data_IF_157820481600
#
_entry.id   IF_157820481600
#
_cell.length_a   1.000
_cell.length_b   1.000
_cell.length_c   1.000
_cell.angle_alpha   90.00
_cell.angle_beta   90.00
_cell.angle_gamma   90.00
#
_symmetry.space_group_name_H-M   'P 1'
#
loop_
_entity.id
_entity.type
_entity.pdbx_description
1 polymer ?
#
# COMPACT_ATOMS: atom_id res chain seq x y z
N UNK A 1 -9.79 -9.09 9.72
CA UNK A 1 -8.93 -9.94 8.66
C UNK A 1 -7.79 -10.33 8.88
N UNK A 2 -7.73 -11.72 8.32
CA UNK A 2 -6.40 -12.17 8.33
C UNK A 2 -5.72 -12.38 6.52
N UNK A 3 -4.72 -13.27 6.95
CA UNK A 3 -3.95 -12.84 5.80
C UNK A 3 -5.35 -14.46 4.56
N UNK A 4 -5.61 -15.20 5.18
CA UNK A 4 -6.44 -15.90 4.58
C UNK A 4 -6.90 -15.26 3.66
N UNK A 5 -7.94 -14.28 4.15
CA UNK A 5 -9.02 -13.26 4.00
C UNK A 5 -8.69 -12.70 2.67
N UNK A 6 -7.40 -12.32 2.48
CA UNK A 6 -6.56 -11.58 1.55
C UNK A 6 -6.11 -12.29 0.45
N UNK A 7 -6.24 -13.78 -0.01
CA UNK A 7 -5.52 -14.29 -0.67
C UNK A 7 -6.39 -14.56 -1.69
N UNK A 8 -7.93 -13.54 -1.99
CA UNK A 8 -8.51 -13.78 -2.82
C UNK A 8 -7.89 -12.35 -3.96
N UNK A 9 -7.54 -11.50 -2.91
CA UNK A 9 -6.70 -10.14 -4.08
C UNK A 9 -5.37 -10.79 -4.00
N UNK A 10 -4.47 -12.10 -4.03
CA UNK A 10 -3.28 -12.50 -4.66
C UNK A 10 -2.61 -12.21 -5.90
N UNK A 11 -3.56 -12.69 -6.82
CA UNK A 11 -3.41 -12.93 -8.40
C UNK A 11 -4.23 -11.60 -9.07
N UNK A 12 -4.97 -10.87 -8.37
CA UNK A 12 -5.63 -9.69 -8.92
C UNK A 12 -4.67 -8.49 -9.61
N UNK A 13 -5.02 -7.84 -11.08
CA UNK A 13 -4.01 -7.14 -11.61
C UNK A 13 -4.18 -5.65 -11.42
N UNK A 14 -4.31 -5.52 -9.68
CA UNK A 14 -4.10 -4.28 -9.07
C UNK A 14 -3.05 -4.63 -7.69
N UNK A 15 -2.92 -3.21 -7.35
CA UNK A 15 -1.72 -3.18 -6.17
C UNK A 15 -2.44 -3.67 -5.34
N UNK A 16 -2.28 -3.92 -4.25
CA UNK A 16 -2.83 -4.27 -2.80
C UNK A 16 -2.13 -4.45 -1.77
N UNK A 17 -2.14 -3.56 -0.67
CA UNK A 17 -1.49 -3.96 0.88
C UNK A 17 -1.88 -3.58 2.27
N UNK A 18 -1.00 -3.97 3.32
CA UNK A 18 -1.87 -3.66 4.91
C UNK A 18 -0.30 -2.92 5.09
N UNK A 19 -0.23 -1.99 5.65
CA UNK A 19 0.86 -1.69 6.55
C UNK A 19 0.07 -1.31 7.89
N UNK A 20 0.76 -1.51 8.88
CA UNK A 20 0.78 -1.45 10.21
C UNK A 20 0.65 0.12 10.37
N UNK A 21 0.43 0.66 11.95
CA UNK A 21 -0.23 2.04 12.32
C UNK A 21 1.86 2.92 11.81
N UNK A 22 3.14 2.13 12.00
CA UNK A 22 4.29 2.59 12.05
C UNK A 22 4.64 2.44 10.59
N UNK A 23 3.61 1.66 9.79
CA UNK A 23 4.23 2.16 8.35
C UNK A 23 4.80 0.71 7.26
N UNK A 24 5.19 -0.24 8.68
CA UNK A 24 5.70 -1.78 8.47
C UNK A 24 4.82 -2.15 7.07
N UNK A 25 4.80 -2.43 6.22
CA UNK A 25 4.01 -4.01 5.35
C UNK A 25 3.86 -5.10 6.07
N UNK A 26 2.54 -5.54 6.34
CA UNK A 26 2.25 -6.68 6.70
C UNK A 26 2.24 -7.88 5.91
N UNK A 27 1.01 -6.99 4.61
CA UNK A 27 0.85 -7.86 3.83
C UNK A 27 0.80 -7.30 2.60
N UNK A 28 1.40 -7.93 1.12
CA UNK A 28 0.74 -7.42 0.17
C UNK A 28 0.81 -8.56 -1.40
N UNK A 29 0.18 -8.39 -2.10
CA UNK A 29 -0.28 -9.02 -3.37
C UNK A 29 0.58 -9.35 -4.36
N UNK A 30 0.71 -10.39 -5.18
CA UNK A 30 1.78 -10.60 -5.84
C UNK A 30 2.36 -9.12 -7.09
N UNK A 31 0.77 -8.55 -7.78
CA UNK A 31 1.27 -7.67 -8.51
C UNK A 31 2.28 -6.48 -7.84
N UNK A 32 2.33 -6.39 -6.31
CA UNK A 32 2.63 -5.26 -6.07
C UNK A 32 4.44 -6.40 -5.65
N UNK A 33 4.18 -7.10 -4.90
CA UNK A 33 5.44 -7.82 -4.86
C UNK A 33 6.96 -7.87 -6.64
N UNK A 34 5.88 -8.47 -7.33
CA UNK A 34 6.93 -8.39 -8.52
C UNK A 34 6.83 -6.53 -9.21
N UNK A 35 5.95 -5.40 -8.52
CA UNK A 35 6.68 -4.57 -9.21
C UNK A 35 8.36 -4.17 -8.56
N UNK A 36 8.32 -4.44 -7.03
CA UNK A 36 9.05 -4.19 -6.23
C UNK A 36 10.41 -5.13 -6.52
N UNK A 37 10.66 -5.82 -7.04
CA UNK A 37 11.40 -7.26 -7.28
C UNK A 37 12.25 -7.36 -6.05
N UNK A 38 11.87 -7.58 -4.86
CA UNK A 38 12.62 -7.80 -3.75
C UNK A 38 11.64 -7.71 -2.67
N UNK A 39 11.60 -8.22 -1.28
CA UNK A 39 11.03 -8.31 -0.26
C UNK A 39 10.10 -7.30 0.31
N UNK A 40 8.56 -6.87 0.41
CA UNK A 40 7.89 -6.19 0.70
C UNK A 40 7.80 -6.03 2.20
N UNK A 41 7.28 -7.08 3.02
CA UNK A 41 6.65 -7.32 4.41
C UNK A 41 7.82 -7.43 5.21
N UNK A 42 7.90 -6.27 5.90
CA UNK A 42 8.35 -6.16 7.20
C UNK A 42 9.29 -4.89 6.53
N UNK A 43 9.41 -4.28 6.01
CA UNK A 43 10.04 -3.41 5.36
C UNK A 43 9.08 -2.08 5.62
N UNK A 44 9.08 -0.84 5.50
CA UNK A 44 8.48 0.97 5.24
C UNK A 44 9.21 1.19 3.71
N UNK A 45 8.40 1.95 3.06
CA UNK A 45 8.20 2.74 1.78
C UNK A 45 9.70 3.17 1.67
N UNK A 46 10.36 3.81 2.99
CA UNK A 46 11.82 4.22 2.90
C UNK A 46 12.86 3.39 2.24
N UNK A 47 12.70 2.13 2.42
CA UNK A 47 13.54 0.87 2.39
C UNK A 47 13.30 0.49 1.05
N UNK A 48 12.52 0.57 -0.10
CA UNK A 48 11.80 0.45 -0.92
C UNK A 48 12.33 0.89 -2.19
N UNK A 49 11.92 0.31 -3.68
CA UNK A 49 12.64 1.14 -4.42
C UNK A 49 11.52 2.55 -4.88
N UNK A 50 10.58 3.11 -3.85
CA UNK A 50 9.82 4.06 -3.99
C UNK A 50 10.03 5.08 -2.90
N UNK A 51 11.61 5.13 -2.26
CA UNK A 51 11.60 5.39 -1.34
C UNK A 51 11.89 6.93 -1.13
N UNK A 52 12.00 7.54 -2.58
CA UNK A 52 12.13 8.85 -2.71
C UNK A 52 10.71 9.49 -2.64
N UNK A 53 9.53 8.71 -2.73
CA UNK A 53 8.24 9.24 -2.36
C UNK A 53 7.84 8.90 -1.04
N UNK A 54 8.59 7.96 0.03
CA UNK A 54 7.67 7.76 0.73
C UNK A 54 7.30 8.75 2.03
N UNK A 55 8.14 10.19 2.12
CA UNK A 55 6.95 10.54 2.94
C UNK A 55 5.88 11.12 2.75
N UNK A 56 5.78 11.56 1.21
CA UNK A 56 4.54 11.60 0.64
C UNK A 56 3.38 10.60 0.61
N UNK A 57 3.46 9.46 0.52
CA UNK A 57 3.07 8.22 1.07
C UNK A 57 2.73 8.01 2.22
N UNK A 58 3.28 8.24 3.48
CA UNK A 58 3.39 8.67 4.87
C UNK A 58 2.49 9.28 5.00
N UNK A 59 2.00 10.27 4.48
CA UNK A 59 1.51 11.46 4.83
C UNK A 59 0.44 11.33 4.26
N UNK A 60 -0.14 10.00 3.16
CA UNK A 60 -1.60 9.91 3.27
C UNK A 60 -2.07 8.65 4.24
N UNK A 61 -1.33 8.08 4.46
CA UNK A 61 -1.23 6.98 5.12
C UNK A 61 -1.98 7.39 6.37
N UNK A 62 -0.72 8.39 7.20
CA UNK A 62 -0.95 8.68 8.31
C UNK A 62 -2.46 9.68 8.43
N UNK A 63 -2.91 10.48 7.38
CA UNK A 63 -3.99 10.92 7.44
C UNK A 63 -5.40 9.90 7.21
N UNK A 64 -5.42 9.07 7.14
CA UNK A 64 -6.17 7.73 6.81
C UNK A 64 -6.46 7.09 8.58
N UNK A 65 -5.25 7.06 8.92
CA UNK A 65 -5.31 6.26 10.18
C UNK A 65 -5.46 7.36 11.22
N UNK A 66 -5.46 8.76 11.06
CA UNK A 66 -6.04 9.51 12.11
C UNK A 66 -7.38 9.99 12.37
N UNK A 67 -7.86 9.92 11.02
CA UNK A 67 -9.41 10.17 10.67
C UNK A 67 -10.47 8.98 10.95
N UNK A 68 -9.64 7.97 10.43
CA UNK A 68 -10.74 6.76 10.19
C UNK A 68 -11.51 6.74 8.81
N UNK A 69 -11.55 8.01 8.65
CA UNK A 69 -12.22 7.63 7.21
C UNK A 69 -11.25 7.11 5.80
N UNK A 70 -12.09 6.61 4.60
CA UNK A 70 -11.65 6.37 3.83
C UNK A 70 -10.95 7.24 2.72
N UNK A 71 -9.81 7.52 2.38
CA UNK A 71 -9.55 8.04 1.06
C UNK A 71 -8.88 8.15 -0.03
N UNK A 72 -9.34 8.89 -1.46
CA UNK A 72 -9.16 8.63 -2.65
C UNK A 72 -8.27 9.82 -3.04
N UNK A 73 -7.15 9.39 -3.56
CA UNK A 73 -6.47 10.45 -4.28
C UNK A 73 -5.48 9.75 -5.08
N UNK A 74 -4.59 10.59 -6.17
CA UNK A 74 -3.95 10.08 -7.09
C UNK A 74 -2.49 10.26 -6.38
N UNK A 75 -1.36 9.11 -6.59
CA UNK A 75 -0.20 9.21 -5.72
C UNK A 75 0.76 8.94 -6.72
N UNK A 76 1.76 9.95 -6.69
CA UNK A 76 3.00 9.66 -8.06
C UNK A 76 4.36 8.86 -7.56
N UNK A 77 4.17 8.08 -7.84
CA UNK A 77 5.33 7.34 -7.80
C UNK A 77 6.57 6.83 -8.43
N UNK A 78 7.55 7.97 -8.25
CA UNK A 78 9.11 7.63 -9.66
C UNK A 78 9.45 6.70 -9.73
N UNK A 79 9.81 6.00 -9.12
CA UNK A 79 10.29 4.93 -9.30
C UNK A 79 9.60 3.50 -8.99
N UNK A 80 9.62 2.26 -9.40
CA UNK A 80 10.47 1.86 -10.19
C UNK A 80 10.10 2.71 -11.96
N UNK A 81 8.83 2.79 -12.23
CA UNK A 81 8.07 3.18 -13.78
C UNK A 81 7.70 4.14 -13.29
N UNK A 82 7.82 5.14 -12.57
CA UNK A 82 7.18 6.92 -13.22
C UNK A 82 5.19 6.11 -12.78
N UNK A 83 4.85 5.81 -12.29
CA UNK A 83 3.81 5.85 -12.27
C UNK A 83 2.50 6.58 -11.72
N UNK A 84 1.85 6.98 -12.27
CA UNK A 84 0.37 7.71 -11.61
C UNK A 84 -0.28 6.74 -11.05
N UNK A 85 -0.78 6.77 -9.77
CA UNK A 85 -1.77 5.88 -9.39
C UNK A 85 -2.98 6.74 -9.14
N UNK A 86 -4.35 5.83 -9.32
CA UNK A 86 -5.45 5.66 -8.22
C UNK A 86 -5.28 4.88 -7.09
N UNK A 87 -5.61 5.79 -5.99
CA UNK A 87 -5.23 4.87 -5.05
C UNK A 87 -6.65 5.02 -3.70
N UNK A 88 -6.96 3.89 -3.11
CA UNK A 88 -7.83 4.07 -1.71
C UNK A 88 -7.35 3.75 -1.10
N UNK A 89 -7.25 4.62 -0.02
CA UNK A 89 -6.59 4.12 1.44
C UNK A 89 -8.03 4.05 2.64
N UNK A 90 -7.72 3.08 3.77
CA UNK A 90 -8.84 2.79 4.34
C UNK A 90 -8.04 1.97 5.45
N UNK A 91 -9.34 2.07 6.75
CA UNK A 91 -8.43 2.16 8.24
C UNK A 91 -9.65 0.00 8.09
N UNK A 92 -9.10 -1.09 8.32
CA UNK A 92 -9.51 -2.20 8.65
C UNK A 92 -8.34 -2.61 10.34
N UNK A 93 -9.28 -4.06 10.85
CA UNK A 93 -8.45 -4.48 11.55
C UNK A 93 -7.50 -6.05 10.89
N UNK A 94 -5.95 -5.62 10.87
CA UNK A 94 -5.75 -6.92 10.10
C UNK A 94 -4.72 -8.33 10.80
N UNK A 95 -5.49 -9.15 11.84
CA UNK A 95 -4.80 -10.13 12.33
C UNK A 95 -4.74 -9.73 14.00
N UNK A 96 -5.50 -8.53 14.61
CA UNK A 96 -6.01 -8.31 15.63
C UNK A 96 -5.26 -6.55 15.46
N UNK A 97 -4.78 -6.32 14.65
CA UNK A 97 -3.77 -4.88 14.49
C UNK A 97 -4.68 -3.82 13.59
N UNK A 98 -4.65 -2.90 14.01
CA UNK A 98 -5.67 -1.49 13.49
C UNK A 98 -4.20 -1.02 12.42
N UNK A 99 -4.69 -1.31 11.04
CA UNK A 99 -4.04 -1.34 9.69
C UNK A 99 -4.12 -0.19 8.65
N UNK A 100 -3.45 0.23 8.12
CA UNK A 100 -4.03 1.16 6.74
C UNK A 100 -3.69 0.22 5.21
N UNK A 101 -4.97 0.00 5.29
CA UNK A 101 -5.02 -0.95 3.87
C UNK A 101 -5.41 -0.09 2.52
N UNK A 102 -4.38 -0.70 1.65
CA UNK A 102 -4.48 0.07 0.51
C UNK A 102 -4.76 -0.84 -1.09
N UNK A 103 -5.58 0.10 -1.74
CA UNK A 103 -5.69 -0.71 -3.41
C UNK A 103 -5.44 0.26 -4.33
N UNK A 104 -4.40 0.29 -5.51
CA UNK A 104 -4.36 1.37 -6.67
C UNK A 104 -3.92 0.45 -7.38
N UNK A 105 -4.16 1.38 -8.90
CA UNK A 105 -4.01 0.89 -10.37
C UNK A 105 -3.35 2.14 -10.88
N UNK A 106 -2.54 1.44 -11.87
CA UNK A 106 -2.03 2.72 -12.69
C UNK A 106 -3.13 2.80 -13.72
N UNK A 107 -2.63 4.37 -13.71
CA UNK A 107 -3.22 5.39 -14.62
C UNK A 107 -2.50 5.00 -16.13
N UNK A 108 -3.36 5.21 -16.95
CA UNK A 108 -2.54 5.34 -18.24
C UNK A 108 -2.90 6.20 -19.26
N UNK A 109 -2.33 7.17 -19.53
CA UNK A 109 -2.51 8.56 -19.76
C UNK A 109 -2.31 8.39 -21.60
#
# INVERSE_FOLDING_TARGET
MTSKDLEIFNDMPFFFWVKDEEGTYLWVNEALRAMATEEIVGKKDKDLPWADDADALRADDLKVLETGEPMFAFEYVRKPNKDKLSVCKYVEDFEGKRCAFGISFVIEE
#
